data_IF_606116613235
#
_entry.id   IF_606116613235
#
_cell.length_a   1.000
_cell.length_b   1.000
_cell.length_c   1.000
_cell.angle_alpha   90.00
_cell.angle_beta   90.00
_cell.angle_gamma   90.00
#
_symmetry.space_group_name_H-M   'P 1'
#
loop_
_entity.id
_entity.type
_entity.pdbx_description
1 polymer ?
#
# COMPACT_ATOMS: atom_id res chain seq x y z
N UNK A 1 47.17 -62.92 41.38
CA UNK A 1 47.64 -61.14 41.91
C UNK A 1 45.66 -60.69 41.08
N UNK A 2 45.02 -60.10 41.49
CA UNK A 2 43.57 -59.44 41.31
C UNK A 2 43.98 -58.42 40.83
N UNK A 3 43.47 -57.95 39.56
CA UNK A 3 43.96 -56.26 39.24
C UNK A 3 42.14 -55.82 38.92
N UNK A 4 41.87 -55.47 39.69
CA UNK A 4 40.39 -54.42 39.98
C UNK A 4 40.51 -52.98 38.87
N UNK A 5 39.51 -52.88 37.74
CA UNK A 5 39.47 -52.16 36.53
C UNK A 5 38.77 -51.30 36.66
N UNK A 6 37.97 -49.97 37.31
CA UNK A 6 37.30 -49.42 37.49
C UNK A 6 36.96 -48.65 35.94
N UNK A 7 36.12 -48.82 35.18
CA UNK A 7 35.29 -48.42 33.87
C UNK A 7 34.69 -46.99 34.42
N UNK A 8 34.73 -46.06 34.66
CA UNK A 8 34.23 -45.02 34.49
C UNK A 8 33.24 -44.83 33.63
N UNK A 9 32.19 -44.39 34.21
CA UNK A 9 30.75 -44.40 32.84
C UNK A 9 31.05 -42.73 32.14
N UNK A 10 31.48 -42.75 31.07
CA UNK A 10 31.15 -41.41 30.41
C UNK A 10 29.64 -41.24 29.37
N UNK A 11 28.98 -40.55 30.55
CA UNK A 11 27.72 -40.20 30.17
C UNK A 11 27.66 -38.86 29.28
N UNK A 12 27.62 -39.47 27.87
CA UNK A 12 27.36 -38.38 26.82
C UNK A 12 26.22 -37.26 27.33
N UNK A 13 26.51 -36.48 27.48
CA UNK A 13 25.15 -35.36 27.95
C UNK A 13 25.09 -35.16 26.22
N UNK A 14 24.07 -35.39 25.37
CA UNK A 14 23.42 -34.99 24.40
C UNK A 14 22.87 -33.86 24.73
N UNK A 15 23.84 -32.67 24.63
CA UNK A 15 23.45 -31.07 24.31
C UNK A 15 22.22 -31.22 23.55
N UNK A 16 20.90 -31.60 24.46
CA UNK A 16 19.58 -30.88 23.88
C UNK A 16 19.49 -29.28 23.17
N UNK A 17 19.55 -29.74 21.76
CA UNK A 17 19.70 -28.42 20.77
C UNK A 17 19.29 -27.36 21.53
N UNK A 18 20.38 -26.21 20.92
CA UNK A 18 19.87 -24.96 21.59
C UNK A 18 18.65 -24.15 20.92
N UNK A 19 17.23 -24.24 22.24
CA UNK A 19 16.65 -23.49 21.61
C UNK A 19 16.66 -22.48 21.48
N UNK A 20 15.98 -22.29 20.19
CA UNK A 20 16.36 -20.90 19.09
C UNK A 20 15.60 -19.49 19.75
N UNK A 21 15.60 -19.14 21.03
CA UNK A 21 14.90 -17.72 21.92
C UNK A 21 14.76 -17.12 20.77
N UNK A 22 13.00 -17.07 20.37
CA UNK A 22 11.81 -16.47 19.25
C UNK A 22 12.28 -15.19 19.39
N UNK A 23 13.61 -14.60 18.60
CA UNK A 23 14.01 -13.20 18.12
C UNK A 23 12.76 -12.26 17.98
N UNK A 24 12.19 -10.93 18.22
CA UNK A 24 11.31 -10.12 17.42
C UNK A 24 11.51 -10.20 16.24
N UNK A 25 10.26 -10.03 15.42
CA UNK A 25 10.37 -9.78 14.15
C UNK A 25 10.05 -8.17 13.74
N UNK A 26 10.63 -7.67 13.26
CA UNK A 26 10.53 -6.43 12.82
C UNK A 26 10.18 -6.19 11.34
N UNK A 27 9.20 -5.29 10.96
CA UNK A 27 9.14 -4.74 9.69
C UNK A 27 9.45 -3.67 9.13
N UNK A 28 10.34 -3.94 8.48
CA UNK A 28 10.78 -2.40 8.12
C UNK A 28 10.26 -2.09 6.30
N UNK A 29 9.82 -1.08 6.18
CA UNK A 29 9.24 -0.32 5.33
C UNK A 29 10.28 0.75 4.32
N UNK A 30 10.45 0.54 3.34
CA UNK A 30 11.20 1.95 2.99
C UNK A 30 10.36 2.17 1.38
N UNK A 31 10.07 3.30 1.51
CA UNK A 31 10.08 4.12 0.06
C UNK A 31 10.93 5.20 -0.64
N UNK A 32 10.60 5.65 -2.26
CA UNK A 32 11.18 6.56 -2.91
C UNK A 32 10.77 7.69 -2.50
N UNK A 33 11.59 8.72 -2.66
CA UNK A 33 11.16 10.41 -2.45
C UNK A 33 10.67 10.69 -4.05
N UNK A 34 10.70 10.28 -4.61
CA UNK A 34 9.66 10.45 -6.20
C UNK A 34 8.85 10.02 -5.79
N UNK A 35 7.66 10.75 -6.34
CA UNK A 35 6.24 10.41 -6.62
C UNK A 35 5.42 10.45 -7.39
N UNK A 36 4.42 9.57 -8.00
CA UNK A 36 4.11 9.51 -8.87
C UNK A 36 2.69 9.91 -8.55
N UNK A 37 2.00 10.68 -9.73
CA UNK A 37 0.63 10.88 -10.39
C UNK A 37 0.02 9.80 -10.94
N UNK A 38 -0.94 9.10 -10.16
CA UNK A 38 -1.64 8.11 -10.71
C UNK A 38 -3.17 8.24 -10.84
N UNK A 39 -3.31 9.17 -10.83
CA UNK A 39 -4.44 10.04 -10.47
C UNK A 39 -5.78 9.32 -9.70
N UNK A 40 -6.64 8.76 -10.01
CA UNK A 40 -8.00 8.52 -9.08
C UNK A 40 -8.27 6.79 -9.07
N UNK A 41 -6.63 6.44 -9.61
CA UNK A 41 -6.58 4.88 -9.51
C UNK A 41 -7.09 4.25 -7.67
N UNK A 42 -7.66 3.33 -7.91
CA UNK A 42 -8.49 2.60 -6.50
C UNK A 42 -6.73 2.11 -5.92
N UNK A 43 -6.48 2.42 -4.94
CA UNK A 43 -5.27 1.87 -4.78
C UNK A 43 -5.19 0.47 -3.81
N UNK A 44 -6.57 0.59 -3.23
CA UNK A 44 -6.65 -1.14 -2.38
C UNK A 44 -7.06 -2.30 -3.10
N UNK A 45 -7.74 -1.47 -4.75
CA UNK A 45 -8.07 -2.46 -5.53
C UNK A 45 -6.62 -2.76 -6.41
N UNK A 46 -5.84 -2.25 -6.90
CA UNK A 46 -4.76 -2.07 -7.66
C UNK A 46 -3.62 -2.77 -7.15
N UNK A 47 -3.48 -3.09 -5.51
CA UNK A 47 -2.34 -3.46 -4.74
C UNK A 47 -3.14 -4.39 -4.09
N UNK A 48 -3.72 -4.23 -2.30
CA UNK A 48 -4.06 -5.02 -1.31
C UNK A 48 -4.83 -6.34 -2.15
N UNK A 49 -6.25 -5.75 -2.60
CA UNK A 49 -6.81 -6.96 -3.39
C UNK A 49 -6.06 -7.88 -4.66
N UNK A 50 -5.33 -7.20 -5.21
CA UNK A 50 -4.55 -7.74 -6.29
C UNK A 50 -3.94 -9.14 -5.80
N UNK A 51 -2.94 -8.55 -4.38
CA UNK A 51 -1.88 -8.97 -3.79
C UNK A 51 -3.07 -11.02 -3.90
N UNK A 52 -4.10 -10.36 -2.81
CA UNK A 52 -5.27 -11.52 -2.68
C UNK A 52 -5.72 -12.41 -4.01
N UNK A 53 -6.17 -11.97 -4.69
CA UNK A 53 -6.77 -12.39 -5.86
C UNK A 53 -5.88 -12.92 -6.63
N UNK A 54 -4.31 -12.74 -6.81
CA UNK A 54 -3.45 -13.34 -7.60
C UNK A 54 -3.16 -15.42 -7.02
N UNK A 55 -2.93 -15.71 -8.20
CA UNK A 55 -2.96 -17.41 -8.17
C UNK A 55 -1.51 -17.47 -7.43
N UNK A 56 -1.56 -18.60 -5.89
CA UNK A 56 -0.07 -18.86 -5.62
C UNK A 56 0.29 -17.95 -4.64
N UNK A 57 -0.23 -16.91 -4.35
CA UNK A 57 -0.23 -15.64 -3.33
C UNK A 57 0.07 -16.37 -1.43
N UNK A 58 0.07 -17.71 -1.55
CA UNK A 58 0.61 -18.43 -0.39
C UNK A 58 2.25 -18.36 -0.39
N UNK A 59 2.84 -18.25 -1.31
CA UNK A 59 4.64 -18.15 -1.49
C UNK A 59 4.99 -17.33 -1.94
N UNK A 60 5.05 -16.31 -2.99
CA UNK A 60 5.13 -15.27 -4.19
C UNK A 60 4.09 -15.11 -4.54
N UNK A 61 3.78 -13.11 -5.02
CA UNK A 61 3.36 -12.68 -6.04
C UNK A 61 4.50 -12.00 -7.17
N UNK A 62 3.90 -12.49 -8.51
CA UNK A 62 4.52 -11.32 -9.72
C UNK A 62 2.94 -10.96 -9.96
N UNK A 63 2.84 -9.64 -10.30
CA UNK A 63 2.17 -9.11 -11.08
C UNK A 63 2.37 -7.55 -11.66
N UNK A 64 2.29 -7.53 -12.87
CA UNK A 64 2.35 -6.29 -13.97
C UNK A 64 0.81 -5.61 -14.66
N UNK A 65 0.33 -4.77 -13.97
CA UNK A 65 -0.81 -4.21 -14.07
C UNK A 65 -1.32 -2.64 -15.25
N UNK A 66 -2.13 -2.12 -15.90
CA UNK A 66 -1.48 -1.01 -16.49
C UNK A 66 -3.42 -0.64 -16.45
N UNK A 67 -3.81 0.56 -15.81
CA UNK A 67 -5.03 0.83 -14.90
C UNK A 67 -4.91 1.98 -15.79
N UNK A 68 -5.88 2.28 -16.75
CA UNK A 68 -6.35 3.69 -17.46
C UNK A 68 -7.12 4.64 -15.98
N UNK A 69 -6.10 5.94 -15.55
CA UNK A 69 -6.73 6.56 -14.38
C UNK A 69 -6.84 8.03 -15.08
N UNK A 70 -7.76 8.53 -14.16
CA UNK A 70 -7.84 10.56 -14.49
C UNK A 70 -7.43 11.28 -13.75
N UNK A 71 -6.24 11.92 -13.76
CA UNK A 71 -5.10 12.74 -13.23
C UNK A 71 -5.94 14.28 -13.16
N UNK A 72 -6.55 14.54 -14.39
CA UNK A 72 -7.18 16.20 -14.08
C UNK A 72 -8.44 16.26 -13.01
N UNK A 73 -8.37 17.29 -12.80
CA UNK A 73 -9.53 17.83 -11.16
C UNK A 73 -11.11 17.73 -11.55
N UNK A 74 -11.47 17.72 -13.18
CA UNK A 74 -12.76 17.70 -13.78
C UNK A 74 -12.61 17.27 -15.64
N UNK A 75 -12.88 16.23 -15.41
CA UNK A 75 -13.07 15.34 -16.52
C UNK A 75 -14.60 15.13 -17.42
N UNK A 76 -14.47 15.53 -18.71
CA UNK A 76 -15.66 15.88 -19.76
C UNK A 76 -16.39 14.08 -19.74
N UNK A 77 -17.67 14.05 -19.48
CA UNK A 77 -18.35 12.83 -20.28
C UNK A 77 -17.91 12.26 -21.42
N UNK A 78 -17.20 13.14 -22.10
CA UNK A 78 -16.61 12.58 -23.39
C UNK A 78 -15.00 12.17 -23.00
N UNK A 79 -14.62 12.50 -22.18
CA UNK A 79 -13.02 12.02 -21.85
C UNK A 79 -13.08 10.89 -21.47
N UNK A 80 -11.89 10.03 -22.32
CA UNK A 80 -10.95 8.83 -21.47
C UNK A 80 -10.37 9.18 -20.75
N UNK A 81 -9.71 8.19 -19.63
CA UNK A 81 -8.81 8.28 -19.00
C UNK A 81 -7.37 9.04 -19.97
N UNK A 82 -7.07 10.00 -18.66
CA UNK A 82 -5.86 10.61 -19.22
C UNK A 82 -4.70 10.34 -19.19
N UNK A 83 -4.39 9.37 -17.89
CA UNK A 83 -3.36 8.45 -17.33
C UNK A 83 -3.20 7.08 -17.30
N UNK A 84 -2.09 6.74 -17.41
CA UNK A 84 -1.89 5.25 -17.51
C UNK A 84 -1.03 4.86 -16.36
N UNK A 85 -1.23 4.39 -15.00
CA UNK A 85 -1.09 4.31 -13.78
C UNK A 85 -0.51 2.70 -14.06
N UNK A 86 0.72 2.17 -13.95
CA UNK A 86 1.14 0.90 -14.12
C UNK A 86 1.71 0.47 -12.57
N UNK A 87 1.32 -0.76 -12.31
CA UNK A 87 1.51 -1.00 -10.95
C UNK A 87 2.03 -2.59 -11.10
N UNK A 88 3.56 -2.78 -11.01
CA UNK A 88 4.03 -4.15 -10.55
C UNK A 88 4.16 -5.00 -9.21
N UNK A 89 3.75 -5.41 -8.56
CA UNK A 89 3.76 -6.30 -7.23
C UNK A 89 4.79 -7.21 -7.41
N UNK A 90 5.80 -7.30 -6.74
CA UNK A 90 6.60 -8.62 -6.61
C UNK A 90 6.61 -8.86 -5.26
N UNK A 91 6.79 -10.12 -4.97
CA UNK A 91 6.67 -10.41 -3.28
C UNK A 91 6.80 -12.00 -2.88
N UNK A 92 7.51 -12.37 -2.10
CA UNK A 92 7.83 -13.39 -1.61
C UNK A 92 7.67 -13.70 -0.02
N UNK A 93 7.89 -14.77 0.17
CA UNK A 93 7.05 -15.39 1.80
C UNK A 93 7.00 -16.93 1.84
N UNK A 94 8.31 -17.13 2.80
CA UNK A 94 8.92 -18.60 3.08
C UNK A 94 7.51 -18.79 4.66
N UNK A 95 8.25 -19.60 4.82
CA UNK A 95 7.98 -20.44 6.57
C UNK A 95 9.22 -19.96 7.44
N UNK A 96 8.53 -19.02 8.66
CA UNK A 96 9.87 -18.22 9.03
C UNK A 96 9.64 -19.27 10.52
N UNK A 97 10.51 -19.62 10.91
CA UNK A 97 10.52 -20.37 11.98
C UNK A 97 9.58 -19.62 13.55
N UNK A 98 8.83 -20.01 13.88
CA UNK A 98 7.65 -19.73 14.87
C UNK A 98 6.70 -18.77 14.47
N UNK A 99 6.88 -18.28 12.95
CA UNK A 99 5.38 -17.86 12.35
C UNK A 99 4.68 -19.05 11.86
N UNK A 100 3.22 -18.46 11.50
CA UNK A 100 2.02 -19.17 11.43
C UNK A 100 2.41 -19.20 9.72
N UNK A 101 1.56 -19.98 8.95
CA UNK A 101 1.83 -20.27 7.62
C UNK A 101 1.89 -19.00 6.23
N UNK A 102 1.24 -17.92 7.18
CA UNK A 102 0.95 -16.90 6.38
C UNK A 102 0.98 -15.67 7.14
N UNK A 103 1.68 -15.91 8.22
CA UNK A 103 1.97 -14.20 9.13
C UNK A 103 3.29 -13.48 8.36
N UNK A 104 3.87 -13.84 7.93
CA UNK A 104 4.96 -13.31 6.88
C UNK A 104 4.37 -12.21 5.87
N UNK A 105 3.17 -13.11 5.49
CA UNK A 105 2.70 -11.84 4.20
C UNK A 105 1.75 -11.43 4.81
N UNK A 106 1.01 -11.55 5.72
CA UNK A 106 -0.13 -10.72 6.38
C UNK A 106 0.73 -9.53 7.00
N UNK A 107 2.00 -9.41 7.86
CA UNK A 107 2.63 -8.55 8.37
C UNK A 107 2.93 -7.66 7.04
N UNK A 108 3.87 -8.58 5.75
CA UNK A 108 4.09 -7.53 5.10
C UNK A 108 3.21 -6.42 4.37
N UNK A 109 1.89 -7.24 4.10
CA UNK A 109 1.35 -6.23 3.02
C UNK A 109 0.02 -5.31 4.13
N UNK A 110 0.04 -5.55 5.38
CA UNK A 110 -0.71 -5.20 5.97
C UNK A 110 0.32 -3.46 6.54
N UNK A 111 1.40 -3.70 6.38
CA UNK A 111 1.96 -2.49 6.99
C UNK A 111 2.21 -1.93 5.42
N UNK A 112 2.54 -2.26 4.68
CA UNK A 112 2.67 -1.21 3.53
C UNK A 112 1.88 -1.03 3.25
N UNK A 113 0.79 -1.89 3.19
CA UNK A 113 -0.44 -0.53 2.83
C UNK A 113 -0.80 -0.19 3.86
N UNK A 114 -0.24 -0.30 4.91
CA UNK A 114 -0.65 1.28 6.55
C UNK A 114 0.43 2.14 5.63
N UNK A 115 1.66 2.00 5.58
CA UNK A 115 2.62 3.18 5.15
C UNK A 115 2.41 3.87 3.51
N UNK A 116 1.83 2.92 2.65
CA UNK A 116 1.20 3.49 0.99
C UNK A 116 0.62 4.61 1.45
N UNK A 117 -0.67 4.04 2.23
CA UNK A 117 -1.73 5.00 2.56
C UNK A 117 -1.67 6.39 2.86
N UNK A 118 -0.56 6.09 4.31
CA UNK A 118 -0.06 7.01 5.30
C UNK A 118 0.61 8.03 4.36
N UNK A 119 1.28 8.17 3.49
CA UNK A 119 1.94 8.64 2.63
C UNK A 119 1.14 9.22 1.37
N UNK A 120 0.51 8.56 0.38
CA UNK A 120 -0.31 9.38 -0.58
C UNK A 120 -1.37 9.56 0.11
N UNK A 121 -2.49 9.55 1.24
CA UNK A 121 -3.64 10.08 1.80
C UNK A 121 -3.44 11.61 1.99
N UNK A 122 -2.37 12.44 2.20
CA UNK A 122 -1.99 13.63 2.58
C UNK A 122 -1.87 14.34 1.02
N UNK A 123 -1.66 13.43 -0.12
CA UNK A 123 -1.65 13.95 -1.30
C UNK A 123 -2.94 13.82 -1.94
N UNK A 124 -3.60 13.30 -1.46
CA UNK A 124 -4.90 13.75 -2.41
C UNK A 124 -5.66 14.53 -2.84
N UNK A 125 -6.23 14.79 -4.51
CA UNK A 125 -7.27 15.79 -4.27
C UNK A 125 -8.41 15.59 -5.27
N UNK A 126 -9.57 16.44 -5.37
CA UNK A 126 -10.55 16.06 -5.77
C UNK A 126 -10.55 15.24 -7.20
N UNK A 127 -11.11 14.53 -7.77
CA UNK A 127 -11.74 14.12 -9.40
C UNK A 127 -12.69 13.95 -9.54
N UNK A 128 -13.03 14.70 -10.67
CA UNK A 128 -14.65 14.72 -10.78
C UNK A 128 -15.13 14.15 -12.08
N UNK A 129 -15.14 13.63 -12.19
CA UNK A 129 -15.44 13.02 -14.09
C UNK A 129 -17.19 12.59 -14.40
N UNK A 130 -17.41 12.81 -15.49
CA UNK A 130 -18.54 12.55 -16.32
C UNK A 130 -18.80 13.59 -15.81
N UNK A 131 -18.09 14.94 -16.15
CA UNK A 131 -18.48 16.51 -15.92
C UNK A 131 -19.74 17.18 -17.39
N UNK A 132 -20.29 18.16 -17.11
CA UNK A 132 -21.20 18.99 -18.07
C UNK A 132 -20.67 20.01 -18.31
N UNK A 133 -20.80 21.22 -19.16
CA UNK A 133 -20.73 22.27 -18.91
C UNK A 133 -19.56 22.98 -18.47
N UNK A 134 -18.94 22.41 -19.00
CA UNK A 134 -17.28 22.65 -19.06
C UNK A 134 -17.08 23.76 -19.80
N UNK A 135 -17.46 23.94 -21.01
CA UNK A 135 -17.68 25.37 -21.71
C UNK A 135 -18.64 26.07 -21.62
N UNK A 136 -18.57 27.49 -22.43
CA UNK A 136 -19.82 28.12 -22.47
C UNK A 136 -20.92 27.58 -23.61
N UNK A 137 -20.18 26.62 -24.34
CA UNK A 137 -20.95 25.96 -25.66
C UNK A 137 -21.62 24.83 -24.48
N UNK A 138 -21.53 24.34 -23.73
CA UNK A 138 -21.92 23.13 -23.24
C UNK A 138 -23.05 23.35 -22.32
N UNK A 139 -24.27 22.74 -22.43
CA UNK A 139 -25.64 22.77 -21.36
C UNK A 139 -25.06 21.56 -20.18
N UNK A 140 -25.55 21.89 -18.77
CA UNK A 140 -25.99 21.30 -18.19
C UNK A 140 -26.82 20.16 -17.94
N UNK A 141 -27.11 19.38 -17.73
CA UNK A 141 -28.54 18.52 -17.83
C UNK A 141 -29.37 19.11 -16.11
N UNK A 142 -30.84 19.03 -16.92
CA UNK A 142 -31.03 19.16 -15.25
C UNK A 142 -31.47 17.99 -14.53
N UNK A 143 -30.74 18.27 -13.26
CA UNK A 143 -30.83 17.03 -12.19
C UNK A 143 -32.01 17.33 -11.55
N UNK A 144 -32.32 16.03 -10.75
CA UNK A 144 -33.42 15.74 -10.07
C UNK A 144 -33.03 14.40 -9.05
N UNK A 145 -33.81 14.97 -8.30
CA UNK A 145 -33.73 13.88 -7.06
C UNK A 145 -33.55 12.17 -7.29
N UNK A 146 -33.50 11.75 -8.33
CA UNK A 146 -33.11 10.23 -8.67
C UNK A 146 -31.56 10.64 -9.60
N UNK A 147 -31.06 11.44 -10.13
CA UNK A 147 -30.23 11.60 -10.61
C UNK A 147 -29.41 12.74 -10.11
N UNK A 148 -28.77 12.62 -8.89
CA UNK A 148 -28.13 13.65 -8.16
C UNK A 148 -26.71 13.48 -8.84
N UNK A 149 -25.84 14.82 -9.07
CA UNK A 149 -24.46 14.85 -9.36
C UNK A 149 -23.52 14.67 -8.41
N UNK A 150 -22.48 14.84 -8.38
CA UNK A 150 -21.19 14.78 -7.29
C UNK A 150 -21.61 16.21 -6.76
N UNK A 151 -21.37 17.01 -7.90
CA UNK A 151 -21.13 18.36 -8.07
C UNK A 151 -21.68 18.85 -9.04
N UNK A 152 -22.39 20.56 -8.34
CA UNK A 152 -22.90 21.33 -8.66
C UNK A 152 -24.54 20.71 -9.12
N UNK A 153 -25.43 21.62 -10.00
CA UNK A 153 -26.32 20.73 -10.57
C UNK A 153 -27.79 21.48 -9.49
N UNK A 154 -27.74 22.42 -8.38
CA UNK A 154 -28.70 23.19 -7.70
C UNK A 154 -28.56 22.77 -6.58
N UNK A 155 -29.57 22.12 -6.20
CA UNK A 155 -29.74 21.90 -4.63
C UNK A 155 -29.71 20.23 -4.52
N UNK A 156 -29.39 19.84 -5.24
CA UNK A 156 -28.90 18.37 -5.93
C UNK A 156 -28.01 17.74 -5.77
N UNK A 157 -26.99 17.89 -4.82
CA UNK A 157 -25.54 17.40 -4.86
C UNK A 157 -25.17 16.32 -3.78
N UNK A 158 -24.59 15.46 -4.26
CA UNK A 158 -24.06 14.22 -3.27
C UNK A 158 -22.41 14.52 -2.51
N UNK A 159 -21.90 15.56 -2.94
CA UNK A 159 -20.30 15.68 -2.85
C UNK A 159 -20.11 17.22 -2.31
N UNK A 160 -20.75 17.85 -3.49
CA UNK A 160 -20.56 19.46 -2.78
C UNK A 160 -21.55 20.44 -3.62
N UNK A 161 -21.57 21.53 -3.39
CA UNK A 161 -21.99 22.42 -4.40
C UNK A 161 -21.41 22.68 -5.68
N UNK A 162 -19.97 23.14 -5.38
CA UNK A 162 -19.53 23.98 -6.62
C UNK A 162 -18.32 22.69 -7.47
N UNK A 163 -18.20 22.19 -8.12
CA UNK A 163 -17.29 21.11 -8.91
C UNK A 163 -15.57 21.77 -8.85
N UNK A 164 -15.29 22.77 -8.54
CA UNK A 164 -13.82 23.57 -8.91
C UNK A 164 -13.30 23.27 -9.96
N UNK A 165 -14.06 23.27 -10.92
CA UNK A 165 -13.44 22.89 -12.31
C UNK A 165 -13.33 24.82 -12.71
N UNK A 166 -12.83 24.79 -13.83
CA UNK A 166 -12.13 25.35 -14.67
C UNK A 166 -13.64 26.69 -14.63
N UNK A 167 -14.79 26.25 -15.27
CA UNK A 167 -15.93 26.70 -15.39
C UNK A 167 -16.88 26.79 -14.69
N UNK A 168 -17.30 27.52 -13.17
CA UNK A 168 -17.99 27.70 -12.73
C UNK A 168 -19.21 27.41 -12.42
N UNK A 169 -19.98 26.82 -13.73
CA UNK A 169 -21.18 26.28 -14.17
C UNK A 169 -21.03 24.70 -14.73
N UNK A 170 -19.80 24.26 -14.25
CA UNK A 170 -19.29 22.76 -14.48
C UNK A 170 -20.80 22.02 -13.34
N UNK A 171 -21.05 21.22 -13.94
CA UNK A 171 -21.35 19.58 -12.88
C UNK A 171 -21.57 18.37 -13.47
N UNK A 172 -20.62 17.48 -12.28
CA UNK A 172 -20.01 16.43 -12.66
C UNK A 172 -20.84 15.07 -11.81
N UNK A 173 -21.13 14.04 -12.46
CA UNK A 173 -22.18 12.72 -11.80
C UNK A 173 -21.16 12.03 -11.03
N UNK A 174 -19.75 12.07 -10.94
CA UNK A 174 -18.84 10.94 -10.39
C UNK A 174 -17.98 11.44 -9.71
N UNK A 175 -17.50 11.63 -8.53
CA UNK A 175 -16.28 12.04 -7.64
C UNK A 175 -15.78 10.70 -7.32
N UNK A 176 -14.36 11.08 -7.14
CA UNK A 176 -13.28 10.21 -6.66
C UNK A 176 -11.93 11.13 -5.97
N UNK A 177 -11.09 10.56 -5.29
CA UNK A 177 -9.77 10.62 -4.84
C UNK A 177 -8.50 10.34 -5.83
N UNK A 178 -8.14 11.88 -6.59
CA UNK A 178 -6.85 11.53 -6.94
C UNK A 178 -5.85 11.09 -6.01
N UNK A 179 -4.41 10.64 -6.09
CA UNK A 179 -3.14 10.54 -5.15
C UNK A 179 -2.26 10.35 -6.41
N UNK A 180 -1.29 10.83 -5.10
CA UNK A 180 0.52 10.99 -5.64
C UNK A 180 0.91 9.88 -4.51
N UNK A 181 1.73 8.46 -5.00
CA UNK A 181 2.09 7.46 -4.55
C UNK A 181 4.04 7.74 -4.75
N UNK A 182 4.38 6.83 -3.73
CA UNK A 182 6.11 6.63 -3.96
C UNK A 182 6.18 5.89 -5.34
N UNK A 183 7.41 6.03 -5.98
CA UNK A 183 7.44 5.14 -7.75
C UNK A 183 7.73 3.96 -7.58
N UNK A 184 8.30 3.82 -5.65
CA UNK A 184 8.76 2.11 -4.92
C UNK A 184 8.31 2.35 -3.61
N UNK A 185 7.92 1.61 -3.59
CA UNK A 185 7.56 1.05 -1.63
C UNK A 185 8.15 -0.42 -1.62
N UNK A 186 8.87 -0.77 -1.01
CA UNK A 186 9.39 -2.19 -0.19
C UNK A 186 9.03 -2.04 1.41
N UNK A 187 8.66 -3.73 1.74
CA UNK A 187 8.69 -4.36 2.97
C UNK A 187 9.63 -4.94 2.84
N UNK A 188 10.75 -5.27 3.92
CA UNK A 188 11.15 -6.37 4.69
C UNK A 188 11.10 -7.15 6.21
N UNK A 189 11.35 -8.04 6.24
CA UNK A 189 11.24 -8.98 7.85
C UNK A 189 12.63 -8.71 8.15
N UNK A 190 12.75 -8.12 9.49
CA UNK A 190 14.16 -8.84 10.13
C UNK A 190 13.80 -9.52 11.09
N UNK A 191 14.90 -10.06 11.84
CA UNK A 191 14.84 -11.14 13.14
C UNK A 191 16.45 -10.84 13.41
N UNK A 192 16.18 -10.46 14.76
CA UNK A 192 17.00 -10.05 15.47
C UNK A 192 18.12 -8.90 15.23
N UNK A 193 17.85 -7.82 14.06
CA UNK A 193 18.32 -7.28 12.97
C UNK A 193 18.97 -7.78 11.94
N UNK A 194 18.60 -9.29 11.47
CA UNK A 194 19.02 -10.05 10.34
C UNK A 194 18.18 -9.53 9.33
N UNK A 195 18.13 -9.38 8.16
CA UNK A 195 17.36 -9.48 7.21
C UNK A 195 16.84 -11.05 6.56
N UNK A 196 15.39 -11.15 6.65
CA UNK A 196 15.13 -12.35 6.45
C UNK A 196 14.79 -12.41 4.59
N UNK A 197 14.45 -13.24 4.06
CA UNK A 197 14.30 -13.69 2.57
C UNK A 197 13.30 -13.21 2.49
N UNK A 198 11.87 -13.05 3.29
CA UNK A 198 10.55 -12.34 3.20
C UNK A 198 10.78 -10.69 2.69
N UNK A 199 9.81 -10.31 1.50
CA UNK A 199 9.47 -8.94 1.01
C UNK A 199 8.57 -9.17 0.24
N UNK A 200 8.18 -7.82 0.48
CA UNK A 200 7.08 -7.18 -0.69
C UNK A 200 7.60 -6.02 -1.50
N UNK A 201 7.57 -5.78 -2.66
CA UNK A 201 7.56 -5.01 -3.04
C UNK A 201 6.56 -4.12 -4.26
N UNK A 202 6.31 -2.85 -4.04
CA UNK A 202 4.98 -2.13 -5.01
C UNK A 202 6.28 -1.39 -5.60
N UNK A 203 6.23 -1.50 -7.09
CA UNK A 203 6.78 -0.56 -7.77
C UNK A 203 5.61 0.33 -8.62
N UNK A 204 5.32 1.82 -9.20
CA UNK A 204 4.59 2.53 -9.78
C UNK A 204 4.75 3.33 -10.31
N UNK A 205 4.46 3.43 -11.71
CA UNK A 205 4.93 4.39 -12.52
C UNK A 205 3.66 4.62 -13.69
N UNK A 206 3.94 6.21 -13.94
CA UNK A 206 2.82 6.76 -14.59
C UNK A 206 3.08 7.64 -15.65
N UNK A 207 2.74 7.86 -16.72
CA UNK A 207 2.89 8.98 -17.77
C UNK A 207 3.55 10.32 -17.53
N UNK A 208 2.47 10.27 -16.30
CA UNK A 208 2.89 11.94 -15.76
C UNK A 208 3.62 11.40 -14.36
N UNK A 209 4.42 12.22 -14.47
CA UNK A 209 5.57 12.14 -13.01
C UNK A 209 5.60 13.59 -12.45
N UNK A 210 5.54 13.24 -10.98
CA UNK A 210 5.58 14.70 -10.08
C UNK A 210 7.16 14.84 -9.34
N UNK A 211 7.78 15.78 -9.44
CA UNK A 211 9.03 15.25 -8.67
C UNK A 211 8.78 16.32 -7.32
N UNK A 212 7.63 15.66 -6.58
CA UNK A 212 8.00 16.33 -5.20
C UNK A 212 8.53 15.57 -4.18
N UNK A 213 9.02 15.89 -2.49
CA UNK A 213 10.16 15.41 -2.19
C UNK A 213 8.91 14.51 -0.69
N UNK A 214 8.57 13.57 -1.59
CA UNK A 214 6.92 12.37 -0.85
C UNK A 214 7.83 12.18 0.42
N UNK A 215 9.07 12.55 0.85
CA UNK A 215 9.66 12.16 2.31
C UNK A 215 8.96 12.91 3.73
N UNK A 216 8.50 13.97 3.60
CA UNK A 216 7.94 14.86 4.85
C UNK A 216 7.54 14.38 5.70
N UNK A 217 6.17 13.36 5.42
CA UNK A 217 6.01 12.31 6.58
C UNK A 217 6.43 11.17 7.38
N UNK A 218 7.65 10.67 6.92
CA UNK A 218 8.42 9.58 7.87
C UNK A 218 8.18 9.54 8.92
N UNK A 219 8.25 10.95 9.79
CA UNK A 219 8.38 10.29 11.16
C UNK A 219 7.17 10.45 11.81
N UNK A 220 5.85 11.13 11.30
CA UNK A 220 4.64 10.87 11.75
C UNK A 220 3.95 9.31 11.70
N UNK A 221 4.59 8.45 10.58
CA UNK A 221 4.03 7.23 10.16
C UNK A 221 4.48 5.95 11.57
N UNK A 222 5.93 6.01 11.62
CA UNK A 222 5.97 5.20 13.08
C UNK A 222 5.45 4.89 14.12
N UNK A 223 4.78 6.29 14.41
CA UNK A 223 3.90 6.08 15.86
C UNK A 223 2.58 5.62 15.33
N UNK A 224 2.41 5.32 14.14
CA UNK A 224 0.69 4.87 13.89
C UNK A 224 0.42 3.43 13.71
N UNK A 225 1.55 2.67 14.12
CA UNK A 225 1.25 0.82 13.43
C UNK A 225 1.63 0.28 14.96
N UNK A 226 2.02 0.91 15.95
CA UNK A 226 2.06 -0.08 17.83
C UNK A 226 1.24 -0.63 17.72
N UNK A 227 0.51 -2.01 17.14
CA UNK A 227 -0.51 -3.06 17.34
C UNK A 227 -0.79 -3.65 16.10
N UNK A 228 -0.70 -3.37 14.82
CA UNK A 228 -1.23 -3.84 13.63
C UNK A 228 -0.31 -5.06 13.45
N UNK A 229 -0.21 -5.62 14.27
CA UNK A 229 1.09 -6.65 13.07
C UNK A 229 0.28 -8.15 13.94
N UNK A 230 -0.27 -8.90 12.91
CA UNK A 230 -0.67 -10.35 12.80
C UNK A 230 -0.06 -11.37 13.52
N UNK A 231 -0.45 -11.94 14.49
CA UNK A 231 -0.04 -13.37 14.76
C UNK A 231 0.54 -13.00 16.42
N UNK A 232 1.37 -14.15 16.79
CA UNK A 232 1.48 -13.73 18.77
C UNK A 232 2.25 -12.43 18.80
N UNK A 233 1.26 -11.58 19.82
CA UNK A 233 1.95 -10.05 19.43
C UNK A 233 3.15 -10.09 20.26
N UNK A 234 3.61 -11.58 20.78
CA UNK A 234 4.48 -11.47 21.21
C UNK A 234 6.16 -11.62 20.61
N UNK A 235 5.91 -12.15 19.29
CA UNK A 235 6.98 -12.65 18.14
C UNK A 235 6.90 -11.26 17.26
N UNK A 236 6.26 -10.46 17.14
CA UNK A 236 6.32 -9.31 16.16
C UNK A 236 7.17 -8.35 16.99
N UNK A 237 8.29 -7.20 16.41
CA UNK A 237 8.09 -6.14 17.63
C UNK A 237 6.99 -4.91 17.56
N UNK A 238 6.97 -4.33 18.44
CA UNK A 238 5.77 -3.10 18.70
C UNK A 238 6.00 -1.87 17.71
N UNK A 239 7.08 -1.85 16.45
CA UNK A 239 7.72 -0.94 15.79
C UNK A 239 7.36 -1.07 13.77
N UNK A 240 7.06 -0.19 13.27
CA UNK A 240 7.53 -0.43 11.63
C UNK A 240 8.27 0.67 11.44
N UNK A 241 9.60 -0.11 11.14
CA UNK A 241 10.91 1.28 10.49
C UNK A 241 10.22 1.58 9.39
N UNK A 242 10.36 2.96 9.28
CA UNK A 242 10.14 3.34 8.20
C UNK A 242 10.99 4.18 7.65
N UNK A 243 11.58 4.24 6.13
CA UNK A 243 12.57 5.03 5.85
C UNK A 243 11.86 5.85 4.00
N UNK A 244 12.78 6.86 4.31
CA UNK A 244 12.61 7.33 2.90
C UNK A 244 13.73 7.42 2.28
N UNK A 245 13.90 6.86 0.89
CA UNK A 245 15.60 6.66 -0.09
C UNK A 245 15.76 7.99 -0.44
N UNK A 246 16.78 8.20 -1.26
CA UNK A 246 17.57 8.68 -2.26
C UNK A 246 16.96 8.21 -3.63
#
# INVERSE_FOLDING_TARGET
>A
MKFSTAVAAVTALFSSGTAFAAGKIEVEVRYSKEMIDVGNLDLFMATWQKIYATDGNGRAIVTDNTYGAFGGGCMSTYDGPDNNARVIINGAWGRVPGLGPHDSREALVQTLWGVLKAVSDPTAWDVFTQCYGLSWQQGSPIWNNNRRPACGGGPFHTVRQTCLCLYGGASCEKFSLGHRVPSVIKANLYRDGQLLADSLTIQFSAQRVVKDEGCGTVNAIAGLFGGLLPGPASLFASGISVFCGA
#
